data_IF_795615135477
#
_entry.id   IF_795615135477
#
_cell.length_a   1.000
_cell.length_b   1.000
_cell.length_c   1.000
_cell.angle_alpha   90.00
_cell.angle_beta   90.00
_cell.angle_gamma   90.00
#
_symmetry.space_group_name_H-M   'P 1'
#
loop_
_entity.id
_entity.type
_entity.pdbx_description
1 polymer ?
#
# COMPACT_ATOMS: atom_id res chain seq x y z
N UNK A 1 -17.09 4.99 7.50
CA UNK A 1 -15.63 5.22 6.52
C UNK A 1 -15.35 4.07 6.48
N UNK A 2 -14.49 4.16 5.35
CA UNK A 2 -13.92 2.49 4.39
C UNK A 2 -12.85 2.59 5.00
N UNK A 3 -12.55 1.70 4.29
CA UNK A 3 -10.96 1.20 5.18
C UNK A 3 -9.62 1.94 4.48
N UNK A 4 -9.80 2.96 3.54
CA UNK A 4 -9.19 3.61 2.63
C UNK A 4 -8.99 5.18 3.55
N UNK A 5 -10.40 5.06 3.99
CA UNK A 5 -10.09 6.83 4.90
C UNK A 5 -9.49 6.53 6.17
N UNK A 6 -9.73 5.35 7.05
CA UNK A 6 -9.07 4.87 7.76
C UNK A 6 -8.07 4.63 8.23
N UNK A 7 -7.30 4.63 6.77
CA UNK A 7 -5.69 4.27 6.91
C UNK A 7 -5.45 5.52 6.56
N UNK A 8 -5.48 6.64 5.32
CA UNK A 8 -5.36 8.10 5.56
C UNK A 8 -5.82 8.95 6.68
N UNK A 9 -6.38 8.50 7.92
CA UNK A 9 -6.26 9.36 8.34
C UNK A 9 -5.38 9.11 9.60
N UNK A 10 -5.48 7.86 9.86
CA UNK A 10 -4.46 7.30 10.81
C UNK A 10 -2.82 7.80 10.53
N UNK A 11 -3.04 7.42 9.37
CA UNK A 11 -1.65 8.43 9.27
C UNK A 11 -0.95 9.53 8.61
N UNK A 12 -1.58 10.01 8.19
CA UNK A 12 -1.58 11.58 7.97
C UNK A 12 -0.95 12.42 8.98
N UNK A 13 0.34 13.07 8.64
CA UNK A 13 1.43 13.50 9.32
C UNK A 13 2.03 12.55 9.55
N UNK A 14 2.17 11.23 9.24
CA UNK A 14 3.50 10.17 9.10
C UNK A 14 4.37 9.86 7.92
N UNK A 15 4.44 10.79 6.80
CA UNK A 15 4.80 10.73 5.67
C UNK A 15 6.79 10.00 5.68
N UNK A 16 6.78 9.21 5.15
CA UNK A 16 8.37 8.74 5.27
C UNK A 16 8.70 7.92 6.22
N UNK A 17 7.80 7.76 7.74
CA UNK A 17 8.04 6.89 8.29
C UNK A 17 7.62 5.20 8.03
N UNK A 18 8.70 4.45 8.57
CA UNK A 18 8.44 2.64 8.74
C UNK A 18 7.33 2.05 9.61
N UNK A 19 6.43 1.07 9.08
CA UNK A 19 6.09 0.60 10.23
C UNK A 19 5.68 -0.61 9.51
N UNK A 20 5.69 -1.70 10.69
CA UNK A 20 5.62 -2.97 10.54
C UNK A 20 4.19 -3.65 10.28
N UNK A 21 3.82 -4.98 9.82
CA UNK A 21 2.32 -5.22 8.77
C UNK A 21 1.34 -5.13 10.40
N UNK A 22 1.71 -5.69 11.58
CA UNK A 22 1.04 -5.84 12.72
C UNK A 22 0.97 -3.98 13.63
N UNK A 23 1.83 -3.50 13.12
CA UNK A 23 2.10 -2.34 13.60
C UNK A 23 0.60 -1.21 12.95
N UNK A 24 0.59 -1.00 11.96
CA UNK A 24 -0.39 -0.77 10.85
C UNK A 24 -1.45 -1.31 11.32
N UNK A 25 -1.53 -2.84 11.40
CA UNK A 25 -3.43 -2.89 12.31
C UNK A 25 -3.59 -2.25 13.57
N UNK A 26 -2.49 -2.12 14.51
CA UNK A 26 -2.70 -2.26 15.85
C UNK A 26 -3.28 -0.08 15.27
N UNK A 27 -1.99 0.39 14.79
CA UNK A 27 -2.11 1.62 14.92
C UNK A 27 -3.81 2.15 14.48
N UNK A 28 -4.22 1.10 13.57
CA UNK A 28 -5.52 1.53 12.98
C UNK A 28 -6.92 1.32 13.49
N UNK A 29 -6.29 -0.05 14.61
CA UNK A 29 -7.91 -0.41 15.50
C UNK A 29 -7.63 0.08 16.95
N UNK A 30 -6.30 0.76 16.94
CA UNK A 30 -6.25 2.22 18.14
C UNK A 30 -7.27 2.50 17.55
N UNK A 31 -7.38 3.67 16.77
CA UNK A 31 -8.11 4.35 16.51
C UNK A 31 -9.51 4.29 15.80
N UNK A 32 -9.95 3.12 15.35
CA UNK A 32 -10.87 2.31 15.00
C UNK A 32 -11.19 1.22 15.48
N UNK A 33 -11.66 0.90 17.01
CA UNK A 33 -11.94 -0.39 17.57
C UNK A 33 -12.51 -1.49 16.72
N UNK A 34 -13.82 -0.72 16.25
CA UNK A 34 -14.21 -2.28 15.40
C UNK A 34 -13.89 -2.27 14.03
N UNK A 35 -12.55 -2.27 13.63
CA UNK A 35 -11.95 -2.64 12.46
C UNK A 35 -11.56 -3.92 12.56
N UNK A 36 -12.56 -4.51 11.21
CA UNK A 36 -11.55 -6.09 11.39
C UNK A 36 -10.27 -5.92 10.98
N UNK A 37 -9.30 -6.47 11.26
CA UNK A 37 -7.98 -6.83 11.32
C UNK A 37 -7.74 -7.50 9.83
N UNK A 38 -8.15 -8.48 9.49
CA UNK A 38 -8.03 -9.37 8.29
C UNK A 38 -8.83 -8.21 6.82
N UNK A 39 -9.54 -7.35 7.44
CA UNK A 39 -9.70 -6.20 6.07
C UNK A 39 -8.06 -5.24 5.74
N UNK A 40 -7.44 -5.19 6.90
CA UNK A 40 -6.13 -4.22 6.57
C UNK A 40 -5.32 -5.09 6.44
N UNK A 41 -4.95 -5.16 4.99
CA UNK A 41 -3.89 -5.43 4.31
C UNK A 41 -2.77 -4.30 3.55
N UNK A 42 -1.71 -4.05 4.54
CA UNK A 42 -1.01 -3.55 3.98
C UNK A 42 -0.49 -3.54 2.57
N UNK A 43 -0.12 -5.20 2.21
CA UNK A 43 0.75 -5.37 0.86
C UNK A 43 0.07 -5.22 -0.79
N UNK A 44 -1.34 -4.74 -0.48
CA UNK A 44 -2.38 -4.54 -1.48
C UNK A 44 -2.56 -2.78 -1.60
N UNK A 45 -1.99 -2.32 -0.82
CA UNK A 45 -2.18 -0.77 -0.68
C UNK A 45 -0.17 0.11 -0.92
N UNK A 46 0.63 -0.91 -1.70
CA UNK A 46 1.74 -0.56 -1.78
C UNK A 46 2.02 -0.09 -3.35
N UNK A 47 2.60 1.04 -3.43
CA UNK A 47 3.18 1.29 -4.73
C UNK A 47 3.76 0.83 -6.01
N UNK A 48 4.79 -0.35 -4.64
CA UNK A 48 5.76 -1.07 -5.51
C UNK A 48 5.41 -2.49 -5.41
N UNK A 49 4.13 -2.97 -5.01
CA UNK A 49 3.68 -4.48 -4.99
C UNK A 49 2.69 -4.40 -5.35
N UNK A 50 2.19 -5.52 -6.61
CA UNK A 50 0.15 -6.05 -6.82
C UNK A 50 0.60 -6.85 -6.54
N UNK A 51 -1.03 -7.47 -6.03
CA UNK A 51 -1.43 -8.79 -5.31
C UNK A 51 -2.16 -9.34 -6.66
N UNK A 52 -2.33 -10.37 -7.15
CA UNK A 52 -3.62 -11.19 -8.00
C UNK A 52 -4.95 -10.99 -7.52
N UNK A 53 -5.58 -10.89 -8.01
CA UNK A 53 -6.94 -10.93 -7.90
C UNK A 53 -7.49 -9.52 -6.86
N UNK A 54 -6.99 -8.31 -6.82
CA UNK A 54 -7.00 -7.57 -6.41
C UNK A 54 -6.85 -6.26 -7.78
N UNK A 55 -6.92 -6.66 -8.81
CA UNK A 55 -6.54 -5.69 -10.13
C UNK A 55 -7.64 -4.34 -10.25
N UNK A 56 -8.91 -5.00 -10.22
CA UNK A 56 -10.09 -4.05 -10.09
C UNK A 56 -10.20 -2.92 -8.77
N UNK A 57 -8.78 -3.36 -7.71
CA UNK A 57 -9.08 -2.40 -6.36
C UNK A 57 -7.86 -1.88 -6.38
N UNK A 58 -7.27 -1.56 -7.54
CA UNK A 58 -5.25 -1.25 -7.60
C UNK A 58 -5.43 0.46 -7.60
N UNK A 59 -6.60 0.72 -7.41
CA UNK A 59 -6.80 2.51 -7.34
C UNK A 59 -6.53 3.24 -6.20
N UNK A 60 -5.67 2.37 -5.01
CA UNK A 60 -5.15 2.97 -3.92
C UNK A 60 -4.28 2.68 -2.88
N UNK A 61 -3.43 3.63 -3.42
CA UNK A 61 -1.20 3.25 -3.19
C UNK A 61 -0.90 4.23 -1.95
N UNK A 62 -0.47 3.80 -1.12
CA UNK A 62 -0.20 4.79 0.00
C UNK A 62 0.99 4.07 0.64
N UNK A 63 1.54 3.07 0.36
CA UNK A 63 2.78 2.72 1.20
C UNK A 63 3.74 2.42 0.10
N UNK A 64 5.06 2.15 0.17
CA UNK A 64 6.26 1.41 0.13
C UNK A 64 6.69 0.29 0.47
N UNK A 65 6.21 -1.12 -0.27
CA UNK A 65 7.00 -2.32 0.82
C UNK A 65 8.93 -2.19 0.87
N UNK A 66 9.34 -2.47 1.67
CA UNK A 66 10.37 -2.59 1.75
C UNK A 66 10.90 -4.17 2.28
N UNK A 67 12.45 -4.34 1.88
CA UNK A 67 12.97 -5.77 2.16
C UNK A 67 12.97 -6.25 3.17
N UNK A 68 13.15 -5.94 4.41
CA UNK A 68 12.57 -5.96 5.43
C UNK A 68 11.54 -6.56 5.87
N UNK A 69 10.71 -6.66 5.04
CA UNK A 69 8.98 -6.88 5.43
C UNK A 69 8.22 -5.68 5.71
N UNK A 70 8.72 -4.61 6.45
CA UNK A 70 7.71 -3.16 6.71
C UNK A 70 7.76 -2.51 5.37
N UNK A 71 6.82 -1.42 5.91
CA UNK A 71 5.96 -0.78 5.08
C UNK A 71 6.23 0.42 5.14
N UNK A 72 6.98 1.64 4.23
CA UNK A 72 6.89 2.83 4.58
C UNK A 72 5.64 4.21 4.14
N UNK A 73 5.23 4.53 4.99
CA UNK A 73 3.92 5.41 4.43
C UNK A 73 4.44 6.86 3.64
N UNK A 74 3.90 7.20 2.74
CA UNK A 74 4.06 7.77 1.16
C UNK A 74 2.78 8.44 1.20
N UNK A 75 1.68 8.56 1.72
CA UNK A 75 0.66 8.72 1.23
C UNK A 75 -0.23 8.80 -0.11
N UNK A 76 -1.20 9.13 -0.07
CA UNK A 76 -1.85 9.52 -1.36
C UNK A 76 -1.22 10.33 -2.70
N UNK A 77 -1.41 9.58 -3.86
CA UNK A 77 -0.56 10.64 -4.76
C UNK A 77 0.59 10.81 -4.76
N UNK A 78 1.31 10.24 -4.11
CA UNK A 78 3.01 10.47 -4.00
C UNK A 78 3.45 9.83 -5.24
N UNK A 79 4.22 11.06 -5.66
CA UNK A 79 5.01 10.82 -6.75
C UNK A 79 5.99 9.79 -7.08
N UNK A 80 5.42 8.81 -6.92
CA UNK A 80 6.62 7.57 -6.49
C UNK A 80 6.82 7.04 -7.67
N UNK A 81 8.43 6.99 -8.06
CA UNK A 81 9.32 6.37 -8.88
C UNK A 81 9.78 4.91 -8.91
N UNK A 82 9.59 3.92 -9.61
CA UNK A 82 10.41 2.38 -9.45
C UNK A 82 9.57 1.51 -9.63
N UNK A 83 10.46 -0.07 -9.92
CA UNK A 83 9.36 -1.13 -10.35
C UNK A 83 7.58 -1.35 -9.46
N UNK A 84 7.14 -1.71 -10.46
CA UNK A 84 6.35 -2.92 -9.70
C UNK A 84 6.52 -4.48 -9.15
N UNK A 85 6.55 -5.29 -8.39
CA UNK A 85 6.31 -6.45 -8.33
C UNK A 85 5.69 -7.26 -8.19
N UNK A 86 5.23 -8.51 -8.62
CA UNK A 86 4.34 -9.44 -8.14
C UNK A 86 5.06 -10.69 -8.19
N UNK A 87 4.87 -11.27 -6.80
CA UNK A 87 5.82 -12.45 -6.64
C UNK A 87 7.23 -12.66 -6.73
N UNK A 88 8.44 -11.41 -6.69
CA UNK A 88 9.49 -10.74 -7.29
C UNK A 88 9.94 -10.87 -8.53
N UNK A 89 8.68 -10.75 -9.62
CA UNK A 89 9.09 -10.80 -10.91
C UNK A 89 8.41 -8.81 -10.98
N UNK A 90 9.24 -8.26 -11.81
CA UNK A 90 8.92 -6.64 -12.18
C UNK A 90 8.06 -6.91 -13.59
N UNK A 91 6.26 -6.52 -13.06
CA UNK A 91 5.06 -6.36 -13.82
C UNK A 91 4.91 -5.04 -14.30
N UNK A 92 5.71 -4.02 -13.53
CA UNK A 92 5.39 -2.43 -13.88
C UNK A 92 6.50 -1.76 -13.41
N UNK A 93 6.00 -0.41 -13.80
CA UNK A 93 6.69 0.33 -13.18
C UNK A 93 6.14 1.90 -12.56
N UNK A 94 6.56 3.01 -11.77
CA UNK A 94 5.64 3.77 -11.71
C UNK A 94 7.21 4.97 -12.33
N UNK A 95 6.27 6.01 -12.75
CA UNK A 95 7.07 7.13 -13.11
C UNK A 95 6.52 8.39 -13.21
N UNK A 96 6.98 8.90 -11.77
CA UNK A 96 6.52 10.45 -11.53
C UNK A 96 5.34 10.64 -11.17
N UNK A 97 4.40 9.29 -10.59
CA UNK A 97 3.63 9.01 -10.05
C UNK A 97 2.57 8.25 -10.63
N UNK A 98 2.72 8.07 -12.29
CA UNK A 98 2.07 7.43 -13.44
C UNK A 98 2.56 5.93 -13.46
N UNK A 99 1.55 5.11 -13.74
CA UNK A 99 1.45 3.88 -13.83
C UNK A 99 1.88 3.37 -15.02
N UNK A 100 2.87 2.66 -15.05
CA UNK A 100 3.12 1.84 -16.40
C UNK A 100 2.98 0.40 -16.02
N UNK A 101 2.23 -0.55 -16.77
CA UNK A 101 1.99 -2.11 -16.60
C UNK A 101 2.62 -2.73 -17.95
N UNK A 102 4.17 -3.66 -17.35
CA UNK A 102 4.23 -4.28 -18.82
C UNK A 102 3.39 -5.78 -18.68
N UNK A 103 3.04 -6.50 -18.41
CA UNK A 103 2.30 -7.14 -18.62
C UNK A 103 0.89 -7.47 -17.93
N UNK A 104 -0.51 -7.67 -18.28
CA UNK A 104 -1.73 -7.91 -18.19
C UNK A 104 -1.86 -9.06 -17.45
N UNK A 105 -1.84 -9.03 -15.95
CA UNK A 105 -1.67 -10.49 -15.26
C UNK A 105 -2.89 -10.97 -15.74
N UNK A 106 -2.82 -12.23 -15.94
CA UNK A 106 -3.74 -13.23 -16.33
C UNK A 106 -4.17 -14.02 -15.61
#
# INVERSE_FOLDING_TARGET
MTIKEKILSTFKGKEGRTFKPHEIIDLIKQKYPDTNPSSIIPADRCYNKINIGIEKYFDFHVFEALDDGSYKFLGEGYPFSGPVFWNGKVVGEWLDGRKIILQELK
#
